data_IF_901456565072
#
_entry.id   IF_901456565072
#
_cell.length_a   1.000
_cell.length_b   1.000
_cell.length_c   1.000
_cell.angle_alpha   90.00
_cell.angle_beta   90.00
_cell.angle_gamma   90.00
#
_symmetry.space_group_name_H-M   'P 1'
#
loop_
_entity.id
_entity.type
_entity.pdbx_description
1 polymer ?
#
# COMPACT_ATOMS: atom_id res chain seq x y z
N UNK A 1 4.74 -56.36 26.62
CA UNK A 1 4.32 -55.79 28.03
C UNK A 1 2.77 -55.05 27.23
N UNK A 2 1.96 -56.06 27.17
CA UNK A 2 0.71 -56.06 26.45
C UNK A 2 -0.45 -55.22 27.36
N UNK A 3 -1.01 -54.07 26.86
CA UNK A 3 -2.57 -53.30 27.59
C UNK A 3 -3.32 -54.10 27.85
N UNK A 4 -3.82 -54.45 29.06
CA UNK A 4 -4.85 -55.49 30.04
C UNK A 4 -5.98 -54.48 29.45
N UNK A 5 -6.25 -53.42 28.55
CA UNK A 5 -7.77 -52.98 28.21
C UNK A 5 -8.29 -52.67 26.88
N UNK A 6 -8.91 -54.35 27.48
CA UNK A 6 -10.25 -54.33 25.52
C UNK A 6 -10.84 -53.13 25.79
N UNK A 7 -10.41 -52.43 24.18
CA UNK A 7 -11.33 -51.14 23.82
C UNK A 7 -12.73 -52.04 23.17
N UNK A 8 -13.49 -51.82 23.61
CA UNK A 8 -14.69 -52.30 22.69
C UNK A 8 -14.67 -51.44 21.60
N UNK A 9 -15.20 -52.03 20.36
CA UNK A 9 -15.49 -51.13 18.90
C UNK A 9 -15.94 -50.51 19.43
N UNK A 10 -15.82 -49.02 18.75
CA UNK A 10 -16.55 -47.75 19.00
C UNK A 10 -17.65 -47.34 17.96
N UNK A 11 -19.00 -47.34 18.62
CA UNK A 11 -20.27 -47.39 17.98
C UNK A 11 -20.42 -46.11 16.57
N UNK A 12 -19.53 -45.33 16.51
CA UNK A 12 -19.55 -44.36 15.39
C UNK A 12 -18.86 -45.03 14.16
N UNK A 13 -19.78 -44.92 13.25
CA UNK A 13 -19.11 -45.16 11.84
C UNK A 13 -17.93 -44.43 11.43
N UNK A 14 -17.53 -44.47 10.33
CA UNK A 14 -15.98 -44.18 9.84
C UNK A 14 -16.48 -42.83 8.91
N UNK A 15 -15.86 -41.82 9.51
CA UNK A 15 -15.83 -40.10 9.02
C UNK A 15 -15.81 -40.11 7.72
N UNK A 16 -15.13 -41.23 7.20
CA UNK A 16 -14.94 -41.13 5.41
C UNK A 16 -16.29 -41.47 4.56
N UNK A 17 -17.34 -42.48 5.09
CA UNK A 17 -18.00 -42.38 4.24
C UNK A 17 -19.19 -41.58 4.81
N UNK A 18 -19.54 -41.02 3.64
CA UNK A 18 -20.76 -39.87 3.87
C UNK A 18 -22.05 -40.34 3.19
N UNK A 19 -22.90 -40.46 4.30
CA UNK A 19 -24.42 -40.69 4.03
C UNK A 19 -24.74 -40.25 3.31
N UNK A 20 -26.15 -40.59 3.18
CA UNK A 20 -27.03 -40.16 1.86
C UNK A 20 -27.76 -38.75 2.48
N UNK A 21 -27.67 -38.18 3.29
CA UNK A 21 -28.02 -36.73 3.86
C UNK A 21 -27.21 -35.66 4.18
N UNK A 22 -25.89 -36.50 3.51
CA UNK A 22 -24.70 -35.49 3.54
C UNK A 22 -24.56 -35.03 2.07
N UNK A 23 -24.46 -35.84 0.94
CA UNK A 23 -24.37 -35.79 -0.04
C UNK A 23 -25.72 -34.64 -0.80
N UNK A 24 -26.84 -34.35 0.50
CA UNK A 24 -28.05 -33.25 -0.53
C UNK A 24 -28.03 -31.92 0.37
N UNK A 25 -26.63 -31.95 0.97
CA UNK A 25 -26.50 -30.89 1.47
C UNK A 25 -25.14 -30.30 0.77
N UNK A 26 -24.34 -30.82 0.12
CA UNK A 26 -23.40 -30.02 -0.92
C UNK A 26 -23.72 -29.67 -1.91
N UNK A 27 -24.68 -29.53 -2.56
CA UNK A 27 -25.88 -28.56 -3.67
C UNK A 27 -26.28 -27.52 -2.99
N UNK A 28 -26.36 -27.38 -1.52
CA UNK A 28 -26.74 -25.96 -0.80
C UNK A 28 -25.56 -25.11 -0.72
N UNK A 29 -24.28 -25.48 -1.21
CA UNK A 29 -23.54 -25.00 0.17
C UNK A 29 -23.04 -23.21 -1.02
N UNK A 30 -23.78 -22.78 -1.67
CA UNK A 30 -23.56 -21.38 -2.55
C UNK A 30 -24.38 -20.60 -2.23
N UNK A 31 -24.95 -20.49 -0.74
CA UNK A 31 -25.63 -19.62 -0.15
C UNK A 31 -25.59 -18.79 1.26
N UNK A 32 -24.53 -19.89 1.70
CA UNK A 32 -24.05 -20.07 3.40
C UNK A 32 -22.95 -19.24 3.71
N UNK A 33 -22.45 -19.25 2.16
CA UNK A 33 -21.00 -17.88 1.90
C UNK A 33 -21.09 -16.35 2.22
N UNK A 34 -22.33 -16.45 1.20
CA UNK A 34 -23.61 -15.03 1.31
C UNK A 34 -23.87 -14.43 2.61
N UNK A 35 -24.45 -15.57 3.92
CA UNK A 35 -25.11 -15.03 4.78
C UNK A 35 -23.94 -14.95 5.37
N UNK A 36 -22.90 -15.44 6.04
CA UNK A 36 -21.64 -15.35 6.96
C UNK A 36 -20.67 -14.16 6.56
N UNK A 37 -20.97 -13.50 5.78
CA UNK A 37 -20.98 -11.98 5.45
C UNK A 37 -21.51 -10.66 6.39
N UNK A 38 -22.70 -11.03 6.76
CA UNK A 38 -23.67 -10.11 6.96
C UNK A 38 -24.17 -9.97 8.85
N UNK A 39 -23.11 -11.17 9.42
CA UNK A 39 -23.44 -11.75 10.78
C UNK A 39 -22.31 -11.55 11.61
N UNK A 40 -20.68 -10.80 11.39
CA UNK A 40 -19.30 -10.72 12.00
C UNK A 40 -19.73 -8.89 12.88
N UNK A 41 -19.25 -8.85 13.90
CA UNK A 41 -19.03 -7.87 14.62
C UNK A 41 -20.06 -7.06 15.27
N UNK A 42 -21.08 -7.21 15.63
CA UNK A 42 -22.45 -6.58 16.05
C UNK A 42 -22.08 -6.49 17.33
N UNK A 43 -22.29 -5.31 18.22
CA UNK A 43 -22.05 -5.44 19.37
C UNK A 43 -23.55 -4.23 19.89
N UNK A 44 -23.61 -4.41 20.50
CA UNK A 44 -24.76 -3.12 21.75
C UNK A 44 -24.15 -1.62 21.29
N UNK A 45 -22.85 -1.59 21.39
CA UNK A 45 -22.49 -0.30 20.74
C UNK A 45 -22.65 0.00 18.78
N UNK A 46 -22.70 -1.00 18.35
CA UNK A 46 -21.95 -1.21 17.16
C UNK A 46 -23.21 -1.69 16.52
N UNK A 47 -24.70 -1.62 16.45
CA UNK A 47 -25.81 -2.62 16.01
C UNK A 47 -25.21 -2.93 14.76
N UNK A 48 -24.99 -2.32 13.85
CA UNK A 48 -24.45 -2.45 12.13
C UNK A 48 -23.49 -3.61 11.77
N UNK A 49 -22.45 -3.70 12.95
CA UNK A 49 -21.45 -4.57 12.67
C UNK A 49 -20.31 -3.81 12.59
N UNK A 50 -18.75 -3.61 13.01
CA UNK A 50 -17.83 -3.13 12.38
C UNK A 50 -17.24 -3.85 11.20
N UNK A 51 -17.19 -2.95 10.25
CA UNK A 51 -16.65 -3.52 9.24
C UNK A 51 -15.52 -3.90 9.20
N UNK A 52 -15.16 -4.74 8.77
CA UNK A 52 -13.73 -4.85 8.68
C UNK A 52 -12.46 -4.12 8.04
N UNK A 53 -11.57 -3.99 8.73
CA UNK A 53 -10.48 -2.71 8.04
C UNK A 53 -10.66 -3.25 6.73
N UNK A 54 -10.07 -2.44 5.82
CA UNK A 54 -10.07 -2.63 4.32
C UNK A 54 -8.23 -3.17 4.05
N UNK A 55 -8.44 -4.53 3.80
CA UNK A 55 -7.24 -4.88 3.89
C UNK A 55 -6.77 -4.07 2.58
N UNK A 56 -5.53 -3.77 3.20
CA UNK A 56 -4.33 -3.36 2.14
C UNK A 56 -4.06 -3.98 0.50
N UNK A 57 -4.01 -3.28 -0.38
CA UNK A 57 -3.54 -3.59 -1.70
C UNK A 57 -2.00 -3.78 -1.73
N UNK A 58 -1.59 -4.63 -2.14
CA UNK A 58 0.40 -5.15 -2.10
C UNK A 58 0.55 -3.67 -2.38
N UNK A 59 0.23 -2.67 -3.40
CA UNK A 59 0.70 -1.73 -3.52
C UNK A 59 0.57 -0.63 -2.36
N UNK A 60 -0.30 -0.81 -1.76
CA UNK A 60 -0.30 0.01 -0.22
C UNK A 60 0.44 0.14 1.06
N UNK A 61 0.45 -1.97 0.76
CA UNK A 61 1.84 -2.29 2.21
C UNK A 61 3.06 -1.99 1.93
N UNK A 62 3.22 -2.31 0.16
CA UNK A 62 5.12 -1.68 -0.11
C UNK A 62 5.41 -0.44 0.48
N UNK A 63 4.26 0.85 0.07
CA UNK A 63 4.63 2.25 0.14
C UNK A 63 4.24 2.09 1.81
N UNK A 64 3.63 1.74 2.27
CA UNK A 64 3.65 1.49 4.27
C UNK A 64 4.80 1.59 4.29
N UNK A 65 5.63 0.25 3.97
CA UNK A 65 7.10 -0.11 4.32
C UNK A 65 8.07 1.16 4.13
N UNK A 66 7.53 1.31 2.54
CA UNK A 66 9.17 2.03 1.80
C UNK A 66 9.07 3.67 2.42
N UNK A 67 7.92 4.34 2.36
CA UNK A 67 7.39 5.59 2.45
C UNK A 67 6.66 6.03 3.86
N UNK A 68 6.54 5.15 4.82
CA UNK A 68 6.28 5.03 6.20
C UNK A 68 4.64 5.74 5.89
N UNK A 69 3.94 6.39 4.83
CA UNK A 69 2.57 6.89 4.89
C UNK A 69 1.48 5.87 5.18
N UNK A 70 0.94 6.34 6.17
CA UNK A 70 -0.34 5.35 6.79
C UNK A 70 -1.68 5.44 6.23
N UNK A 71 -2.36 4.68 4.99
CA UNK A 71 -2.55 4.28 4.59
C UNK A 71 -4.34 4.34 5.14
N UNK A 72 -4.62 3.79 6.44
CA UNK A 72 -5.59 4.21 7.09
C UNK A 72 -6.36 5.42 7.08
N UNK A 73 -5.30 6.44 6.77
CA UNK A 73 -5.94 7.99 6.77
C UNK A 73 -5.92 8.83 5.64
N UNK A 74 -5.23 7.90 4.81
CA UNK A 74 -4.97 8.96 3.15
C UNK A 74 -5.58 8.44 2.19
N UNK A 75 -5.99 8.58 1.68
CA UNK A 75 -6.75 7.95 0.23
C UNK A 75 -5.35 8.02 -0.83
N UNK A 76 -5.05 7.27 -1.88
CA UNK A 76 -4.54 7.39 -2.83
C UNK A 76 -5.00 7.35 -3.93
N UNK A 77 -5.06 8.83 -4.90
CA UNK A 77 -6.07 8.49 -6.13
C UNK A 77 -4.55 8.73 -7.39
N UNK A 78 -4.52 7.66 -8.04
CA UNK A 78 -3.59 8.17 -9.10
C UNK A 78 -3.97 8.57 -10.30
N UNK A 79 -2.64 9.42 -10.70
CA UNK A 79 -2.93 10.09 -11.72
C UNK A 79 -4.69 10.59 -11.88
N UNK A 80 -5.05 12.07 -11.01
CA UNK A 80 -6.82 12.47 -10.36
C UNK A 80 -6.25 13.55 -11.93
N UNK A 81 -7.43 13.46 -11.99
CA UNK A 81 -8.10 14.49 -13.26
C UNK A 81 -7.59 16.11 -12.64
N UNK A 82 -7.53 17.00 -13.20
CA UNK A 82 -7.18 18.21 -13.25
C UNK A 82 -7.94 18.86 -12.65
N UNK A 83 -9.27 18.68 -12.48
CA UNK A 83 -10.31 19.70 -11.81
C UNK A 83 -10.94 18.87 -10.53
N UNK A 84 -10.64 17.69 -10.42
CA UNK A 84 -10.27 16.82 -9.21
C UNK A 84 -8.84 17.51 -8.40
N UNK A 85 -7.95 17.90 -9.22
CA UNK A 85 -7.12 18.01 -7.78
C UNK A 85 -7.19 19.88 -7.28
N UNK A 86 -8.21 20.36 -8.23
CA UNK A 86 -8.57 21.75 -7.49
C UNK A 86 -9.60 21.18 -6.66
N UNK A 87 -10.67 20.42 -6.62
CA UNK A 87 -11.48 20.37 -5.59
C UNK A 87 -11.09 19.73 -4.55
N UNK A 88 -9.86 19.21 -4.79
CA UNK A 88 -9.10 18.78 -3.49
C UNK A 88 -8.50 19.78 -2.59
N UNK A 89 -8.06 20.47 -3.19
CA UNK A 89 -6.88 21.41 -2.55
C UNK A 89 -7.48 22.68 -2.33
N UNK A 90 -9.00 23.07 -2.51
CA UNK A 90 -9.81 24.26 -2.36
C UNK A 90 -10.22 23.12 -0.85
N UNK A 91 -10.43 22.21 -0.44
CA UNK A 91 -11.55 21.41 0.33
C UNK A 91 -10.37 20.76 1.45
N UNK A 92 -9.27 20.45 1.11
CA UNK A 92 -8.55 20.13 2.25
C UNK A 92 -7.09 21.14 2.75
N UNK A 93 -6.40 21.56 2.03
CA UNK A 93 -5.56 22.36 1.93
C UNK A 93 -5.43 23.97 2.24
N UNK A 94 -5.24 24.43 3.52
CA UNK A 94 -5.64 25.77 4.01
C UNK A 94 -4.91 26.58 3.42
N UNK A 95 -4.68 27.57 2.49
CA UNK A 95 -4.44 28.66 2.03
C UNK A 95 -3.55 28.19 0.30
N UNK A 96 -5.03 27.00 -0.36
CA UNK A 96 -5.26 27.38 -1.60
C UNK A 96 -6.06 28.19 -1.94
N UNK A 97 -6.11 28.49 -2.59
CA UNK A 97 -7.00 29.81 -4.00
C UNK A 97 -6.81 29.36 -5.50
N UNK A 98 -7.67 29.93 -6.40
CA UNK A 98 -8.28 30.30 -7.66
C UNK A 98 -7.29 31.46 -8.01
N UNK A 99 -6.48 31.40 -8.48
CA UNK A 99 -6.33 33.27 -9.28
C UNK A 99 -7.64 33.93 -10.28
N UNK A 100 -7.07 35.51 -10.56
CA UNK A 100 -8.25 35.86 -11.39
C UNK A 100 -7.84 35.06 -12.71
N UNK A 101 -6.48 35.04 -13.12
CA UNK A 101 -6.04 33.94 -14.06
C UNK A 101 -6.47 32.52 -14.01
N UNK A 102 -7.62 31.65 -13.06
CA UNK A 102 -7.55 30.29 -13.33
C UNK A 102 -6.62 29.72 -12.85
N UNK A 103 -5.40 29.88 -12.02
CA UNK A 103 -4.03 28.83 -12.04
C UNK A 103 -4.65 28.63 -9.90
N UNK A 104 -4.20 27.71 -9.79
CA UNK A 104 -4.13 27.29 -8.14
C UNK A 104 -2.85 27.76 -7.75
N UNK A 105 -3.21 28.39 -6.97
CA UNK A 105 -2.05 28.83 -5.79
C UNK A 105 -2.14 28.27 -4.68
N UNK A 106 -1.37 28.08 -3.93
CA UNK A 106 -1.20 27.42 -2.59
C UNK A 106 0.13 28.30 -1.32
N UNK A 107 -0.23 28.90 -0.72
CA UNK A 107 0.56 29.57 0.20
C UNK A 107 1.39 28.84 0.53
N UNK A 108 2.90 28.87 0.44
CA UNK A 108 3.84 27.96 1.76
C UNK A 108 4.34 28.58 2.66
N UNK A 109 3.84 30.01 3.22
CA UNK A 109 4.13 30.35 4.38
C UNK A 109 5.31 31.13 4.68
N UNK A 110 6.19 30.81 5.85
CA UNK A 110 7.59 31.79 5.87
C UNK A 110 8.51 31.31 5.09
N UNK A 111 8.87 30.40 4.23
CA UNK A 111 9.13 29.47 3.58
C UNK A 111 8.77 29.85 2.36
N UNK A 112 8.92 30.38 0.99
CA UNK A 112 8.44 31.05 -0.06
C UNK A 112 9.45 30.05 -1.13
N UNK A 113 10.67 29.33 -0.95
CA UNK A 113 11.34 29.01 -1.68
C UNK A 113 12.39 27.90 -1.79
N UNK A 114 13.52 27.10 -2.97
CA UNK A 114 13.94 25.77 -2.64
C UNK A 114 15.25 26.56 -1.28
N UNK A 115 15.43 25.91 -0.66
CA UNK A 115 16.50 26.00 0.81
C UNK A 115 17.74 25.89 -0.30
N UNK A 116 18.40 27.40 -0.16
CA UNK A 116 19.87 26.61 -1.20
C UNK A 116 21.04 25.65 -0.37
N UNK A 117 20.85 25.67 0.96
CA UNK A 117 21.61 24.57 2.07
C UNK A 117 21.35 22.96 1.32
N UNK A 118 19.95 23.27 1.06
CA UNK A 118 19.61 21.54 0.50
C UNK A 118 20.45 20.95 -0.72
N UNK A 119 20.79 22.08 -1.36
CA UNK A 119 21.30 21.34 -2.42
C UNK A 119 22.69 20.56 -2.50
N UNK A 120 22.47 19.30 -3.23
CA UNK A 120 23.79 18.77 -3.00
C UNK A 120 23.85 18.24 -4.22
N UNK A 121 25.63 18.13 -4.54
CA UNK A 121 26.01 17.71 -6.32
C UNK A 121 26.87 16.69 -5.65
N UNK A 122 26.63 15.32 -7.14
CA UNK A 122 27.73 14.50 -6.57
C UNK A 122 28.32 14.75 -7.83
N UNK A 123 30.23 14.73 -6.41
CA UNK A 123 31.29 14.70 -6.85
C UNK A 123 31.97 13.69 -7.79
N UNK A 124 31.89 14.39 -8.73
CA UNK A 124 32.18 13.42 -10.33
C UNK A 124 33.47 13.98 -10.93
N UNK A 125 34.80 12.98 -10.71
CA UNK A 125 35.78 13.43 -11.68
C UNK A 125 35.72 14.17 -12.62
N UNK A 126 35.02 14.37 -13.65
CA UNK A 126 34.76 14.88 -14.74
C UNK A 126 34.40 16.15 -14.71
N UNK A 127 33.40 17.18 -13.45
CA UNK A 127 32.72 18.20 -12.91
C UNK A 127 33.11 18.83 -12.49
N UNK A 128 34.32 18.19 -11.58
CA UNK A 128 34.63 18.18 -9.93
C UNK A 128 34.87 20.10 -9.92
N UNK A 129 35.76 20.17 -11.19
CA UNK A 129 36.64 21.36 -11.47
C UNK A 129 36.29 22.53 -12.29
N UNK A 130 34.84 22.35 -12.47
CA UNK A 130 33.73 23.31 -13.43
C UNK A 130 32.67 23.76 -12.30
N UNK A 131 32.83 23.28 -10.70
CA UNK A 131 31.43 23.96 -9.48
C UNK A 131 32.18 24.59 -9.09
N UNK A 132 31.31 25.70 -8.62
CA UNK A 132 32.02 26.71 -7.14
C UNK A 132 31.16 26.18 -5.82
N UNK A 133 32.20 25.34 -5.68
CA UNK A 133 32.12 24.28 -4.07
C UNK A 133 31.91 25.73 -3.12
N UNK A 134 31.57 25.24 -2.10
CA UNK A 134 31.38 26.45 -1.04
C UNK A 134 30.06 26.14 -0.20
N UNK A 135 29.65 27.25 0.73
CA UNK A 135 28.36 27.09 1.58
C UNK A 135 26.51 26.37 1.01
N UNK A 136 26.70 26.32 -0.29
CA UNK A 136 25.51 26.55 -0.82
C UNK A 136 25.62 25.13 -1.62
N UNK A 137 26.81 24.91 -2.70
CA UNK A 137 27.12 23.41 -3.29
C UNK A 137 27.75 23.04 -2.30
N UNK A 138 27.27 21.93 -1.99
CA UNK A 138 27.80 20.77 -1.00
C UNK A 138 28.13 19.80 -2.04
N UNK A 139 29.50 18.95 -2.04
CA UNK A 139 29.33 18.01 -2.82
C UNK A 139 28.78 16.94 -1.94
N UNK A 140 28.84 15.43 -2.51
CA UNK A 140 27.80 14.15 -1.95
C UNK A 140 28.56 13.06 -2.61
N UNK A 141 28.91 12.13 -2.27
CA UNK A 141 29.70 11.19 -2.71
C UNK A 141 28.61 10.24 -3.76
N UNK A 142 28.96 9.22 -4.60
CA UNK A 142 28.10 8.71 -5.45
C UNK A 142 26.96 7.61 -4.79
N UNK A 143 27.79 7.17 -3.72
CA UNK A 143 27.17 5.89 -2.85
C UNK A 143 25.34 6.28 -2.42
N UNK A 144 26.04 7.65 -1.64
CA UNK A 144 24.26 8.35 -0.94
C UNK A 144 24.03 8.54 -1.57
N UNK A 145 23.66 8.88 -3.41
CA UNK A 145 23.17 8.96 -4.42
C UNK A 145 22.19 7.47 -4.53
N UNK A 146 23.25 6.55 -4.98
CA UNK A 146 22.74 5.46 -5.29
C UNK A 146 21.58 4.74 -4.74
N UNK A 147 22.04 5.17 -3.18
CA UNK A 147 20.83 4.68 -2.10
C UNK A 147 19.54 5.55 -1.60
N UNK A 148 19.45 6.90 -2.43
CA UNK A 148 18.20 7.51 -2.36
C UNK A 148 17.48 7.19 -3.18
N UNK A 149 18.50 6.88 -4.31
CA UNK A 149 18.24 7.40 -6.07
C UNK A 149 17.50 5.56 -6.69
N UNK A 150 17.17 4.59 -6.37
CA UNK A 150 17.32 3.28 -6.23
C UNK A 150 15.99 2.74 -5.82
N UNK A 151 15.04 3.04 -5.40
CA UNK A 151 14.11 2.02 -5.42
C UNK A 151 14.39 0.40 -6.65
N UNK A 152 14.97 -0.11 -6.36
CA UNK A 152 15.11 -0.98 -7.39
C UNK A 152 13.92 -2.21 -7.45
N UNK A 153 12.89 -1.63 -8.64
CA UNK A 153 11.92 -2.62 -9.40
C UNK A 153 12.76 -3.99 -9.59
N UNK A 154 12.03 -5.11 -8.90
CA UNK A 154 12.74 -6.47 -9.34
C UNK A 154 12.27 -6.89 -10.57
N UNK A 155 12.28 -6.15 -11.64
CA UNK A 155 12.30 -7.09 -13.15
C UNK A 155 13.34 -7.94 -13.38
N UNK A 156 13.14 -9.16 -12.82
CA UNK A 156 13.77 -10.31 -13.14
C UNK A 156 14.01 -10.33 -14.73
N UNK A 157 15.12 -10.62 -15.40
CA UNK A 157 15.58 -10.96 -16.26
C UNK A 157 14.95 -12.33 -16.56
N UNK A 158 14.68 -12.86 -17.79
CA UNK A 158 14.30 -13.87 -18.32
C UNK A 158 14.09 -13.52 -20.05
N UNK A 159 15.23 -13.98 -20.57
CA UNK A 159 15.02 -14.43 -22.04
C UNK A 159 14.34 -13.97 -22.90
N UNK A 160 15.16 -12.75 -24.04
CA UNK A 160 15.49 -13.64 -25.14
C UNK A 160 14.44 -13.63 -26.62
N UNK A 161 14.61 -12.65 -27.20
CA UNK A 161 14.02 -12.73 -28.73
C UNK A 161 14.77 -11.57 -29.39
N UNK A 162 15.90 -11.63 -30.28
CA UNK A 162 16.31 -11.40 -31.00
C UNK A 162 15.30 -10.80 -32.83
N UNK A 163 14.74 -9.99 -33.32
CA UNK A 163 14.28 -10.34 -34.59
C UNK A 163 14.62 -9.01 -35.27
N UNK A 164 15.47 -9.18 -36.84
CA UNK A 164 16.20 -8.50 -37.81
C UNK A 164 15.26 -7.33 -38.06
#
# INVERSE_FOLDING_TARGET
MEDPVARTASPYSDPTNKGPKSQAQASHQSDLRKMVYSNVNKTPLHPGGVAPHQEHTELEEELHETAHIDYDRVAIVPNASVPALYEDALVYETGSAITSSGALTAYSGKKTGRSPLDKRIVEEPSSKDDIWWGPVNKPMTPEVRKDKGRQKDPVTSSHGQSFI
#
